data_IF_559460701830
#
_entry.id   IF_559460701830
#
_cell.length_a   1.000
_cell.length_b   1.000
_cell.length_c   1.000
_cell.angle_alpha   90.00
_cell.angle_beta   90.00
_cell.angle_gamma   90.00
#
_symmetry.space_group_name_H-M   'P 1'
#
loop_
_entity.id
_entity.type
_entity.pdbx_description
1 polymer ?
#
# COMPACT_ATOMS: atom_id res chain seq x y z
N UNK A 1 24.01 -47.77 -9.27
CA UNK A 1 22.81 -47.10 -10.26
C UNK A 1 21.84 -46.78 -9.71
N UNK A 2 21.31 -47.13 -9.05
CA UNK A 2 19.76 -46.99 -7.84
C UNK A 2 19.99 -45.48 -7.30
N UNK A 3 20.99 -45.16 -6.60
CA UNK A 3 20.86 -44.02 -5.92
C UNK A 3 21.01 -42.68 -6.58
N UNK A 4 21.79 -42.69 -7.84
CA UNK A 4 22.07 -41.99 -8.63
C UNK A 4 20.70 -41.57 -9.63
N UNK A 5 19.72 -42.65 -9.81
CA UNK A 5 18.57 -42.38 -10.06
C UNK A 5 17.68 -41.47 -9.09
N UNK A 6 17.70 -41.83 -7.86
CA UNK A 6 17.21 -41.16 -7.35
C UNK A 6 17.59 -39.71 -6.53
N UNK A 7 18.55 -39.72 -7.00
CA UNK A 7 19.04 -37.74 -7.03
C UNK A 7 18.87 -37.47 -7.65
N UNK A 8 18.79 -38.09 -9.30
CA UNK A 8 18.08 -36.98 -10.50
C UNK A 8 16.74 -36.59 -10.48
N UNK A 9 16.22 -37.52 -9.66
CA UNK A 9 14.35 -37.68 -9.27
C UNK A 9 14.02 -36.32 -8.35
N UNK A 10 15.16 -36.29 -7.36
CA UNK A 10 15.16 -35.30 -6.29
C UNK A 10 15.74 -34.01 -7.06
N UNK A 11 16.87 -33.94 -8.05
CA UNK A 11 16.70 -33.04 -8.19
C UNK A 11 15.83 -32.16 -9.63
N UNK A 12 15.23 -32.82 -10.38
CA UNK A 12 14.35 -32.67 -11.00
C UNK A 12 13.03 -32.52 -9.94
N UNK A 13 12.71 -32.25 -9.35
CA UNK A 13 11.80 -32.08 -8.22
C UNK A 13 12.03 -30.65 -7.56
N UNK A 14 13.27 -30.58 -6.75
CA UNK A 14 13.64 -29.35 -6.74
C UNK A 14 13.93 -28.52 -7.47
N UNK A 15 14.08 -28.51 -8.85
CA UNK A 15 14.12 -27.30 -10.09
C UNK A 15 12.55 -27.42 -10.74
N UNK A 16 11.50 -27.96 -10.56
CA UNK A 16 10.14 -27.86 -10.75
C UNK A 16 9.62 -26.91 -9.90
N UNK A 17 9.88 -27.22 -8.38
CA UNK A 17 10.09 -26.14 -7.36
C UNK A 17 10.23 -25.01 -7.35
N UNK A 18 11.63 -24.64 -7.84
CA UNK A 18 12.44 -23.81 -7.51
C UNK A 18 11.72 -22.86 -9.24
N UNK A 19 11.08 -23.46 -9.70
CA UNK A 19 10.88 -22.60 -10.89
C UNK A 19 9.26 -21.92 -10.81
N UNK A 20 8.22 -22.55 -9.87
CA UNK A 20 7.40 -22.58 -9.34
C UNK A 20 7.26 -20.75 -7.85
N UNK A 21 8.39 -21.26 -7.26
CA UNK A 21 8.75 -20.36 -6.33
C UNK A 21 9.14 -18.99 -7.56
N UNK A 22 9.89 -19.16 -8.31
CA UNK A 22 10.74 -17.77 -9.04
C UNK A 22 9.38 -17.05 -9.37
N UNK A 23 8.12 -17.83 -10.25
CA UNK A 23 7.12 -17.28 -10.45
C UNK A 23 6.18 -16.72 -9.36
N UNK A 24 6.40 -17.43 -8.10
CA UNK A 24 5.27 -17.03 -7.37
C UNK A 24 6.03 -15.78 -6.23
N UNK A 25 7.34 -15.49 -6.63
CA UNK A 25 7.90 -14.48 -5.88
C UNK A 25 8.12 -12.96 -7.23
N UNK A 26 7.64 -13.40 -8.14
CA UNK A 26 7.52 -11.93 -9.31
C UNK A 26 6.21 -11.59 -9.00
N UNK A 27 5.25 -12.61 -9.03
CA UNK A 27 3.47 -12.35 -8.37
C UNK A 27 3.73 -11.96 -7.40
N UNK A 28 3.91 -11.71 -6.34
CA UNK A 28 4.52 -11.12 -5.18
C UNK A 28 5.16 -9.36 -5.04
N UNK A 29 6.14 -9.78 -5.99
CA UNK A 29 6.59 -8.44 -6.21
C UNK A 29 5.96 -7.25 -7.12
N UNK A 30 5.20 -8.40 -8.22
CA UNK A 30 3.67 -7.01 -9.19
C UNK A 30 3.10 -6.70 -8.11
N UNK A 31 2.81 -7.37 -7.20
CA UNK A 31 1.12 -7.16 -6.56
C UNK A 31 1.62 -5.88 -5.70
N UNK A 32 3.19 -6.26 -4.62
CA UNK A 32 3.58 -5.54 -3.49
C UNK A 32 3.66 -3.95 -4.61
N UNK A 33 3.88 -4.24 -5.93
CA UNK A 33 4.56 -2.52 -6.51
C UNK A 33 2.92 -2.18 -6.83
N UNK A 34 2.44 -3.34 -7.23
CA UNK A 34 0.61 -2.26 -7.40
C UNK A 34 0.24 -1.62 -5.70
N UNK A 35 0.48 -2.31 -5.05
CA UNK A 35 -0.29 -2.28 -3.62
C UNK A 35 0.44 -0.83 -3.44
N UNK A 36 1.88 -0.42 -3.42
CA UNK A 36 2.37 0.20 -3.01
C UNK A 36 2.22 1.87 -3.52
N UNK A 37 1.47 1.54 -5.16
CA UNK A 37 1.54 2.75 -5.74
C UNK A 37 -0.08 3.54 -5.13
N UNK A 38 -1.18 2.71 -4.94
CA UNK A 38 -2.52 2.68 -4.44
C UNK A 38 -2.04 3.70 -3.16
N UNK A 39 -1.40 2.83 -2.11
CA UNK A 39 -0.92 3.44 -0.95
C UNK A 39 -0.58 5.29 -1.20
N UNK A 40 0.23 4.73 -1.97
CA UNK A 40 1.01 6.23 -2.34
C UNK A 40 -0.05 7.91 -2.85
N UNK A 41 -1.23 7.01 -4.03
CA UNK A 41 -2.25 7.57 -4.12
C UNK A 41 -2.96 8.09 -2.98
N UNK A 42 -3.31 7.14 -2.63
CA UNK A 42 -4.32 7.34 -0.67
C UNK A 42 -4.20 8.60 0.15
N UNK A 43 -2.66 7.66 0.52
CA UNK A 43 -1.58 9.22 1.09
C UNK A 43 -1.96 10.50 0.53
N UNK A 44 -1.48 10.98 -0.84
CA UNK A 44 -1.43 12.31 -0.98
C UNK A 44 -2.85 12.78 -1.21
N UNK A 45 -4.28 11.51 -1.04
CA UNK A 45 -5.80 12.27 -0.81
C UNK A 45 -5.49 12.70 0.32
N UNK A 46 -5.45 11.78 1.50
CA UNK A 46 -5.71 11.90 2.96
C UNK A 46 -5.07 13.60 2.84
N UNK A 47 -3.80 13.77 2.98
CA UNK A 47 -3.01 15.31 3.28
C UNK A 47 -3.54 15.86 2.38
N UNK A 48 -4.04 16.07 0.98
CA UNK A 48 -5.22 17.11 0.30
C UNK A 48 -6.52 17.41 1.33
N UNK A 49 -7.15 16.39 1.56
CA UNK A 49 -8.36 16.37 2.53
C UNK A 49 -8.09 16.95 4.13
N UNK A 50 -6.90 17.04 4.25
CA UNK A 50 -6.94 17.19 5.60
C UNK A 50 -5.86 18.80 5.55
N UNK A 51 -5.43 19.11 4.56
CA UNK A 51 -5.63 20.79 4.28
C UNK A 51 -6.37 21.67 3.87
N UNK A 52 -7.65 21.05 2.96
CA UNK A 52 -8.85 21.49 3.24
C UNK A 52 -9.46 21.77 4.07
N UNK A 53 -9.26 20.67 5.19
CA UNK A 53 -10.05 21.00 6.34
C UNK A 53 -9.77 22.16 7.30
N UNK A 54 -8.53 22.31 7.12
CA UNK A 54 -7.52 23.14 8.22
C UNK A 54 -8.17 24.89 7.66
N UNK A 55 -8.12 24.50 6.10
CA UNK A 55 -8.41 26.04 5.77
C UNK A 55 -10.32 26.79 6.33
N UNK A 56 -10.98 24.69 5.85
CA UNK A 56 -12.62 25.46 6.11
C UNK A 56 -12.64 25.75 7.50
N UNK A 57 -11.71 25.25 8.73
CA UNK A 57 -11.82 25.49 10.12
C UNK A 57 -11.51 26.61 10.55
N UNK A 58 -10.67 27.29 9.47
CA UNK A 58 -9.49 28.88 9.54
C UNK A 58 -10.56 29.83 8.78
N UNK A 59 -11.08 29.47 7.85
CA UNK A 59 -12.29 30.43 6.98
C UNK A 59 -13.75 30.13 8.20
N UNK A 60 -13.96 29.41 9.10
CA UNK A 60 -14.82 30.18 10.31
C UNK A 60 -14.97 31.17 10.72
N UNK A 61 -15.69 32.08 10.69
CA UNK A 61 -16.16 32.99 11.76
C UNK A 61 -15.85 32.31 13.07
N UNK A 62 -14.48 32.95 13.55
CA UNK A 62 -14.79 33.23 15.07
C UNK A 62 -16.43 33.86 15.71
N UNK A 63 -17.10 33.20 16.42
CA UNK A 63 -18.41 33.35 17.08
C UNK A 63 -17.91 34.86 17.88
N UNK A 64 -18.35 35.80 17.08
CA UNK A 64 -18.74 37.11 17.60
C UNK A 64 -19.30 37.50 18.61
N UNK A 65 -19.05 36.79 19.44
CA UNK A 65 -20.13 37.59 20.52
C UNK A 65 -20.01 38.99 20.82
N UNK A 66 -20.42 39.81 20.31
CA UNK A 66 -20.04 41.17 20.10
C UNK A 66 -21.44 41.41 20.96
N UNK A 67 -21.46 41.91 22.34
CA UNK A 67 -22.71 41.89 22.99
C UNK A 67 -23.10 43.70 22.50
N UNK A 68 -24.68 43.32 22.22
CA UNK A 68 -25.86 44.28 20.89
C UNK A 68 -25.52 45.72 22.01
N UNK A 69 -25.44 47.05 21.07
CA UNK A 69 -25.20 47.85 21.90
C UNK A 69 -26.42 48.09 22.30
N UNK A 70 -26.66 48.85 23.48
CA UNK A 70 -27.92 49.26 24.53
C UNK A 70 -27.79 50.60 23.63
N UNK A 71 -29.48 51.15 23.07
CA UNK A 71 -29.71 52.31 22.71
C UNK A 71 -31.46 52.43 23.99
#
# INVERSE_FOLDING_TARGET
MSDVKTLSHRIDMLETRLTFQDVTIETLNETITAQWQQIDVLTRQIATLSERLREAEAAAPGATNEPPPHY
#
